data_IF_488080896445
#
_entry.id   IF_488080896445
#
_cell.length_a   1.000
_cell.length_b   1.000
_cell.length_c   1.000
_cell.angle_alpha   90.00
_cell.angle_beta   90.00
_cell.angle_gamma   90.00
#
_symmetry.space_group_name_H-M   'P 1'
#
loop_
_entity.id
_entity.type
_entity.pdbx_description
1 polymer ?
#
# COMPACT_ATOMS: atom_id res chain seq x y z
N UNK A 1 -14.15 -10.80 -13.55
CA UNK A 1 -14.11 -10.84 -12.09
C UNK A 1 -12.52 -10.71 -11.45
N UNK A 2 -12.48 -9.55 -11.27
CA UNK A 2 -11.18 -8.35 -11.00
C UNK A 2 -10.76 -9.15 -10.08
N UNK A 3 -9.66 -9.92 -9.70
CA UNK A 3 -9.05 -10.43 -9.07
C UNK A 3 -8.23 -9.32 -8.13
N UNK A 4 -9.39 -8.83 -7.08
CA UNK A 4 -8.44 -7.78 -6.12
C UNK A 4 -6.74 -8.42 -5.77
N UNK A 5 -5.90 -8.09 -5.69
CA UNK A 5 -4.56 -8.30 -5.55
C UNK A 5 -4.42 -9.12 -3.98
N UNK A 6 -3.91 -9.80 -3.23
CA UNK A 6 -3.18 -10.17 -2.22
C UNK A 6 -3.21 -9.20 -1.38
N UNK A 7 -2.65 -8.44 -2.07
CA UNK A 7 -2.56 -6.70 -1.47
C UNK A 7 -3.39 -6.00 -1.26
N UNK A 8 -4.60 -5.84 -2.20
CA UNK A 8 -5.45 -4.76 -1.95
C UNK A 8 -6.72 -5.50 -0.83
N UNK A 9 -6.57 -6.99 -0.81
CA UNK A 9 -7.36 -7.51 0.59
C UNK A 9 -6.37 -7.40 1.76
N UNK A 10 -4.89 -7.39 1.78
CA UNK A 10 -4.70 -6.83 3.21
C UNK A 10 -4.63 -5.60 3.51
N UNK A 11 -4.70 -4.26 2.20
CA UNK A 11 -4.97 -3.05 2.46
C UNK A 11 -6.37 -2.90 2.99
N UNK A 12 -7.42 -3.45 2.72
CA UNK A 12 -8.63 -3.21 3.03
C UNK A 12 -9.22 -3.72 4.43
N UNK A 13 -8.36 -4.87 4.76
CA UNK A 13 -8.05 -5.41 6.46
C UNK A 13 -7.36 -4.32 7.59
N UNK A 14 -6.56 -3.64 6.93
CA UNK A 14 -5.71 -2.63 7.78
C UNK A 14 -6.31 -1.71 7.79
N UNK A 15 -7.04 -1.16 6.77
CA UNK A 15 -7.75 0.01 6.60
C UNK A 15 -9.02 0.13 7.26
N UNK A 16 -9.46 -1.11 7.54
CA UNK A 16 -11.32 -1.47 8.44
C UNK A 16 -10.68 -1.20 9.70
N UNK A 17 -9.51 -1.30 10.38
CA UNK A 17 -8.84 -1.79 11.67
C UNK A 17 -8.09 -0.35 12.14
N UNK A 18 -7.60 0.61 11.61
CA UNK A 18 -6.86 1.56 11.97
C UNK A 18 -7.53 2.55 11.44
N UNK A 19 -8.54 2.52 10.21
CA UNK A 19 -9.19 3.68 9.23
C UNK A 19 -10.75 3.61 8.88
N UNK A 20 -11.32 3.06 10.18
CA UNK A 20 -12.85 2.12 9.90
C UNK A 20 -13.49 3.76 9.61
N UNK A 21 -13.60 4.79 9.93
CA UNK A 21 -13.88 6.01 9.24
C UNK A 21 -14.02 6.66 7.58
N UNK A 22 -12.45 6.73 7.36
CA UNK A 22 -12.12 6.66 5.57
C UNK A 22 -13.18 5.34 5.22
N UNK A 23 -12.88 3.97 5.77
CA UNK A 23 -13.23 3.17 4.83
C UNK A 23 -14.84 3.29 4.62
N UNK A 24 -15.46 3.10 5.82
CA UNK A 24 -16.89 3.67 5.65
C UNK A 24 -17.30 5.22 4.99
N UNK A 25 -16.48 5.86 4.53
CA UNK A 25 -16.87 6.95 3.46
C UNK A 25 -16.50 6.42 2.46
N UNK A 26 -15.51 5.72 2.06
CA UNK A 26 -15.13 5.52 0.65
C UNK A 26 -15.99 4.41 0.14
N UNK A 27 -16.61 3.53 1.23
CA UNK A 27 -17.36 2.36 0.71
C UNK A 27 -19.24 3.59 0.30
N UNK A 28 -19.12 4.20 0.93
CA UNK A 28 -20.59 5.00 1.19
C UNK A 28 -20.45 5.79 -0.41
N UNK A 29 -19.30 5.66 -0.98
CA UNK A 29 -19.39 7.31 -2.15
C UNK A 29 -18.75 5.54 -3.21
N UNK A 30 -18.66 4.18 -3.06
CA UNK A 30 -18.45 3.41 -4.01
C UNK A 30 -16.95 3.59 -4.37
N UNK A 31 -16.17 4.12 -3.66
CA UNK A 31 -15.01 4.32 -4.64
C UNK A 31 -13.84 2.92 -3.56
N UNK A 32 -14.19 2.54 -2.82
CA UNK A 32 -13.12 1.93 -1.82
C UNK A 32 -12.61 1.02 -2.30
N UNK A 33 -13.32 0.40 -3.72
CA UNK A 33 -12.46 -0.28 -4.67
C UNK A 33 -11.72 0.12 -5.51
N UNK A 34 -11.67 1.12 -6.01
CA UNK A 34 -11.27 2.23 -6.51
C UNK A 34 -9.36 2.95 -5.94
N UNK A 35 -9.94 2.81 -4.88
CA UNK A 35 -8.51 3.66 -3.92
C UNK A 35 -8.04 1.90 -3.44
N UNK A 36 -8.22 0.76 -3.12
CA UNK A 36 -7.64 -0.52 -3.59
C UNK A 36 -6.91 -0.54 -4.42
N UNK A 37 -7.23 -0.66 -5.49
CA UNK A 37 -6.77 -0.50 -6.94
C UNK A 37 -5.50 0.33 -7.06
N UNK A 38 -5.67 1.31 -6.68
CA UNK A 38 -5.19 2.32 -6.78
C UNK A 38 -3.79 2.27 -5.78
N UNK A 39 -3.85 1.94 -4.45
CA UNK A 39 -3.10 1.45 -3.48
C UNK A 39 -2.45 -0.17 -4.28
N UNK A 40 -2.59 -0.56 -4.42
CA UNK A 40 -2.31 -1.83 -5.38
C UNK A 40 -0.88 -1.02 -6.86
N UNK A 41 -1.85 -0.98 -7.15
CA UNK A 41 -0.82 -0.09 -8.61
C UNK A 41 0.38 0.46 -8.43
N UNK A 42 -0.03 1.46 -7.48
CA UNK A 42 1.25 2.13 -6.97
C UNK A 42 2.15 1.03 -6.08
N UNK A 43 1.56 0.48 -5.29
CA UNK A 43 2.16 -0.82 -4.25
C UNK A 43 3.60 -0.96 -5.68
N UNK A 44 3.06 -2.07 -6.75
CA UNK A 44 3.53 -2.75 -7.47
C UNK A 44 4.54 -1.97 -8.51
N UNK A 45 3.89 -1.08 -9.03
CA UNK A 45 5.13 0.49 -9.69
C UNK A 45 5.81 0.62 -8.99
N UNK A 46 6.28 1.59 -7.62
CA UNK A 46 6.99 1.45 -6.82
C UNK A 46 8.34 0.09 -6.37
N UNK A 47 7.29 -0.89 -5.96
CA UNK A 47 7.99 -2.15 -5.67
C UNK A 47 9.01 -2.38 -7.01
N UNK A 48 8.20 -2.20 -8.34
CA UNK A 48 9.19 -3.02 -9.55
C UNK A 48 10.41 -1.72 -9.86
N UNK A 49 9.91 -0.67 -9.29
CA UNK A 49 11.20 0.93 -9.48
C UNK A 49 12.15 0.35 -8.66
N UNK A 50 12.26 0.40 -6.89
CA UNK A 50 12.98 -0.33 -6.41
C UNK A 50 13.68 -1.41 -6.61
N UNK A 51 12.53 -2.79 -6.62
CA UNK A 51 13.43 -3.69 -6.93
C UNK A 51 14.55 -3.74 -8.18
N UNK A 52 13.68 -3.07 -9.64
CA UNK A 52 15.08 -2.64 -10.36
C UNK A 52 16.65 -1.94 -10.34
N UNK A 53 16.15 -1.42 -9.30
CA UNK A 53 17.31 -0.47 -8.73
C UNK A 53 18.02 -1.13 -7.37
N UNK A 54 17.61 -2.23 -6.93
CA UNK A 54 18.32 -3.22 -5.97
C UNK A 54 19.03 -4.17 -6.85
N UNK A 55 18.28 -4.42 -7.89
CA UNK A 55 19.00 -5.41 -8.61
C UNK A 55 20.42 -4.78 -9.49
N UNK A 56 20.28 -3.89 -9.78
CA UNK A 56 21.19 -3.09 -10.45
C UNK A 56 22.21 -2.44 -9.49
N UNK A 57 21.98 -2.91 -7.76
CA UNK A 57 23.64 -2.82 -6.91
C UNK A 57 23.57 -4.09 -6.40
N UNK A 58 22.57 -5.23 -7.40
CA UNK A 58 24.03 -6.19 -6.99
C UNK A 58 23.05 -6.89 -6.20
N UNK A 59 21.90 -6.53 -5.59
CA UNK A 59 21.20 -7.47 -4.83
C UNK A 59 20.63 -8.80 -5.81
N UNK A 60 20.25 -9.49 -5.38
CA UNK A 60 19.35 -10.53 -5.70
C UNK A 60 18.18 -10.51 -5.86
N UNK A 61 17.21 -10.99 -6.75
CA UNK A 61 15.84 -10.58 -7.23
C UNK A 61 15.17 -10.84 -5.98
N UNK A 62 15.55 -11.91 -5.25
CA UNK A 62 14.65 -12.19 -4.21
C UNK A 62 14.88 -11.11 -2.85
N UNK A 63 16.10 -10.81 -2.66
CA UNK A 63 16.44 -9.37 -1.70
C UNK A 63 15.48 -8.20 -2.43
N UNK A 64 15.81 -7.83 -3.78
CA UNK A 64 15.22 -6.78 -4.01
C UNK A 64 13.66 -7.02 -3.51
N UNK A 65 13.34 -7.88 -3.98
CA UNK A 65 11.75 -7.98 -3.88
C UNK A 65 11.64 -7.85 -1.88
N UNK A 66 11.82 -8.62 -1.49
CA UNK A 66 11.73 -8.40 -0.07
C UNK A 66 11.98 -7.01 0.21
N UNK A 67 13.18 -6.10 0.04
CA UNK A 67 13.05 -4.64 0.10
C UNK A 67 12.22 -3.84 0.06
N UNK A 68 11.98 -3.98 -1.40
CA UNK A 68 11.06 -3.18 -2.15
C UNK A 68 9.88 -3.62 -1.45
N UNK A 69 9.28 -4.24 -0.96
CA UNK A 69 8.07 -5.10 -0.44
C UNK A 69 7.87 -4.06 0.25
N UNK A 70 8.87 -4.20 1.87
CA UNK A 70 8.80 -3.41 3.29
C UNK A 70 8.67 -2.34 3.00
N UNK A 71 9.44 -1.45 1.75
CA UNK A 71 9.20 0.16 1.80
C UNK A 71 7.58 0.59 1.11
N UNK A 72 7.05 -0.26 0.35
CA UNK A 72 6.07 -0.23 -0.04
C UNK A 72 4.91 -0.49 0.63
N UNK A 73 5.19 -1.21 1.30
CA UNK A 73 3.87 -2.41 2.22
C UNK A 73 3.85 -0.90 3.17
N UNK A 74 4.19 -0.28 3.66
CA UNK A 74 4.34 0.72 4.83
C UNK A 74 3.62 2.19 4.37
N UNK A 75 4.02 2.24 3.00
CA UNK A 75 3.52 3.81 2.52
C UNK A 75 2.21 3.46 2.10
N UNK A 76 1.59 2.43 1.39
CA UNK A 76 0.32 1.80 0.63
C UNK A 76 -0.72 1.26 1.66
N UNK A 77 -0.29 -0.31 2.00
CA UNK A 77 -1.07 -1.27 2.77
C UNK A 77 -0.74 -0.74 4.20
N UNK A 78 0.07 -0.45 4.68
CA UNK A 78 -0.08 -0.11 6.14
C UNK A 78 0.00 0.97 6.82
N UNK A 79 -0.94 1.87 6.02
CA UNK A 79 -1.25 3.55 6.09
C UNK A 79 -1.61 3.52 7.55
N UNK A 80 -0.92 5.06 8.10
CA UNK A 80 -0.97 5.20 9.58
C UNK A 80 -2.59 5.53 9.88
N UNK A 81 -2.71 5.31 11.23
CA UNK A 81 -4.18 4.98 11.94
C UNK A 81 -4.59 6.62 11.69
N UNK A 82 -6.12 6.80 11.60
CA UNK A 82 -6.92 8.16 10.91
C UNK A 82 -5.92 8.91 11.84
N UNK A 83 -5.98 8.64 12.90
CA UNK A 83 -5.74 9.94 14.05
C UNK A 83 -4.10 10.46 13.75
N UNK A 84 -2.90 9.18 13.62
CA UNK A 84 -1.42 10.12 13.30
C UNK A 84 -1.56 10.64 12.19
N UNK A 85 -2.31 10.89 11.24
CA UNK A 85 -2.33 11.33 9.75
C UNK A 85 -2.73 13.26 9.98
N UNK A 86 -2.91 13.24 11.15
CA UNK A 86 -3.73 14.49 11.71
C UNK A 86 -2.42 15.48 11.97
N UNK A 87 -1.29 14.93 12.58
CA UNK A 87 0.11 15.61 12.32
C UNK A 87 1.10 15.76 11.37
N UNK A 88 0.88 16.96 10.60
CA UNK A 88 1.88 17.34 9.65
C UNK A 88 3.29 17.32 9.84
N UNK A 89 3.96 17.09 10.72
CA UNK A 89 4.98 17.21 11.35
C UNK A 89 5.95 16.08 11.34
N UNK A 90 6.74 15.32 9.98
CA UNK A 90 7.82 15.15 10.14
C UNK A 90 8.01 14.69 9.12
N UNK A 91 8.43 15.85 8.49
CA UNK A 91 9.57 16.52 7.76
C UNK A 91 11.13 15.36 6.74
#
# INVERSE_FOLDING_TARGET
MSTLTGYSLMAEKHWRQFRPKMVAELERQGRLQEMLREAEERTDEEMDSIRRQLIRQGLTPQQAHDQAWETVRERYIFLPPEDAAADPQTQ
#
